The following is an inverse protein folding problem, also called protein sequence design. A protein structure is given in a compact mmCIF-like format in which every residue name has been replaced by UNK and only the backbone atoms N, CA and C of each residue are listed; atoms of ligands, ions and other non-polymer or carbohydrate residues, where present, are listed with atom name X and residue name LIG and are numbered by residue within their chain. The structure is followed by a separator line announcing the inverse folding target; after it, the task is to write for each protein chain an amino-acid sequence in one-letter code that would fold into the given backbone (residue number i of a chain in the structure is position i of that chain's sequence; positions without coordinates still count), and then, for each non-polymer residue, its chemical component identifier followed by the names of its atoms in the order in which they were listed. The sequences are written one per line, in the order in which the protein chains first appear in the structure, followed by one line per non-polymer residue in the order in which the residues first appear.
data_IF_540801572999
#
_entry.id   IF_540801572999
#
_cell.length_a   1.000
_cell.length_b   1.000
_cell.length_c   1.000
_cell.angle_alpha   90.00
_cell.angle_beta   90.00
_cell.angle_gamma   90.00
#
_symmetry.space_group_name_H-M   'P 1'
#
loop_
_entity.id
_entity.type
_entity.pdbx_description
1 polymer ?
#
# COMPACT_ATOMS: atom_id res chain seq x y z
N UNK A 1 22.24 40.95 -16.66
CA UNK A 1 23.10 41.95 -15.54
C UNK A 1 22.90 43.74 -15.37
N UNK A 2 22.28 43.25 -14.22
CA UNK A 2 21.82 44.58 -13.97
C UNK A 2 23.09 45.66 -12.76
N UNK A 3 23.80 46.73 -13.33
CA UNK A 3 24.27 47.48 -12.76
C UNK A 3 23.62 48.32 -11.73
N UNK A 4 24.18 48.54 -10.56
CA UNK A 4 23.90 49.26 -9.60
C UNK A 4 24.99 50.13 -9.89
N UNK A 5 23.92 51.41 -9.52
CA UNK A 5 25.23 52.75 -9.34
C UNK A 5 24.77 52.94 -8.18
N UNK A 6 26.40 53.68 -7.52
CA UNK A 6 26.85 53.97 -5.98
C UNK A 6 27.26 55.60 -6.88
N UNK A 7 26.23 56.33 -5.92
CA UNK A 7 26.78 57.62 -5.61
C UNK A 7 25.92 58.01 -4.07
N UNK A 8 26.76 58.66 -3.22
CA UNK A 8 26.87 59.75 -2.21
C UNK A 8 25.89 59.24 -1.21
N UNK A 9 26.91 59.70 0.06
CA UNK A 9 27.04 59.46 1.40
C UNK A 9 26.03 58.70 2.43
N UNK A 10 26.80 58.54 3.40
CA UNK A 10 26.44 58.07 4.30
C UNK A 10 25.44 57.60 5.03
N UNK A 11 25.59 56.15 5.92
CA UNK A 11 24.87 55.87 6.83
C UNK A 11 23.23 55.44 6.34
N UNK A 12 23.17 54.13 6.29
CA UNK A 12 22.47 53.11 6.33
C UNK A 12 22.18 51.76 5.18
N UNK A 13 23.05 51.37 5.34
CA UNK A 13 23.17 49.89 4.04
C UNK A 13 24.04 48.76 4.70
N UNK A 14 24.09 48.52 6.33
CA UNK A 14 24.72 46.82 6.64
C UNK A 14 23.34 46.03 6.49
N UNK A 15 22.27 46.19 6.42
CA UNK A 15 21.16 45.46 5.56
C UNK A 15 21.43 44.79 3.68
N UNK A 16 23.29 44.84 3.64
CA UNK A 16 23.56 43.93 2.71
C UNK A 16 23.17 42.66 2.66
N UNK A 17 21.94 41.87 2.59
CA UNK A 17 21.47 41.26 1.67
C UNK A 17 22.46 39.95 1.59
N UNK A 18 22.99 39.16 3.26
CA UNK A 18 22.96 37.72 3.23
C UNK A 18 21.20 37.35 2.39
N UNK A 19 21.58 37.34 1.00
CA UNK A 19 20.63 36.56 -0.12
C UNK A 19 21.23 35.24 0.47
N UNK A 20 20.51 35.25 1.42
CA UNK A 20 19.96 33.66 1.42
C UNK A 20 19.36 32.96 0.16
N UNK A 21 19.96 32.38 -0.80
CA UNK A 21 19.16 32.11 -1.67
C UNK A 21 18.38 31.20 -0.79
N UNK A 22 17.01 30.87 -0.58
CA UNK A 22 16.47 29.92 0.03
C UNK A 22 16.02 29.52 -0.97
N UNK A 23 17.27 28.48 -1.35
CA UNK A 23 17.45 27.22 -2.11
C UNK A 23 16.28 26.46 -2.01
N UNK A 24 15.09 26.97 -2.90
CA UNK A 24 14.00 25.76 -2.35
C UNK A 24 13.86 24.38 -2.05
N UNK A 25 14.42 25.04 -0.97
CA UNK A 25 14.88 23.72 0.31
C UNK A 25 13.43 22.61 0.03
N UNK A 26 13.87 21.41 -0.89
CA UNK A 26 12.71 21.25 -1.79
C UNK A 26 11.86 20.89 -1.07
N UNK A 27 10.32 21.55 -1.10
CA UNK A 27 9.03 21.81 -0.54
C UNK A 27 8.93 20.20 -0.54
N UNK A 28 8.92 19.44 -1.23
CA UNK A 28 8.69 17.76 -1.26
C UNK A 28 9.16 16.86 -0.43
N UNK A 29 10.93 17.39 -0.40
CA UNK A 29 11.31 16.98 0.74
C UNK A 29 11.22 16.89 2.13
N UNK A 30 10.95 18.23 2.61
CA UNK A 30 10.47 18.76 3.95
C UNK A 30 8.49 17.74 4.40
N UNK A 31 8.11 17.83 3.24
CA UNK A 31 7.05 17.02 3.14
C UNK A 31 6.83 15.53 4.20
N UNK A 32 7.80 14.69 2.94
CA UNK A 32 8.24 13.55 3.29
C UNK A 32 8.40 13.66 4.16
N UNK A 33 9.33 14.02 5.30
CA UNK A 33 10.18 14.26 6.48
C UNK A 33 9.27 14.16 7.48
N UNK A 34 8.16 15.17 7.27
CA UNK A 34 7.42 15.15 8.17
C UNK A 34 6.23 14.45 8.02
N UNK A 35 6.07 13.54 6.67
CA UNK A 35 5.20 12.48 6.94
C UNK A 35 5.95 11.15 7.43
N UNK A 36 7.14 11.26 7.19
CA UNK A 36 7.82 10.26 8.21
C UNK A 36 7.83 10.17 9.99
N UNK A 37 8.38 11.38 10.28
CA UNK A 37 8.35 11.64 11.51
C UNK A 37 6.45 11.29 11.86
N UNK A 38 5.63 11.92 11.65
CA UNK A 38 3.89 11.53 11.76
C UNK A 38 3.86 10.08 12.04
N UNK A 39 4.98 9.66 10.86
CA UNK A 39 4.40 7.88 11.15
C UNK A 39 5.30 6.67 11.74
N UNK A 40 6.54 7.82 12.42
CA UNK A 40 7.18 7.21 13.48
C UNK A 40 6.58 7.44 14.79
N UNK A 41 5.47 8.64 15.23
CA UNK A 41 5.35 8.90 16.40
C UNK A 41 4.13 7.72 16.56
N UNK A 42 3.25 6.96 15.15
CA UNK A 42 2.15 6.53 15.22
C UNK A 42 3.14 4.53 16.04
N UNK A 43 3.95 4.65 15.42
CA UNK A 43 4.35 3.39 16.11
C UNK A 43 4.67 3.47 17.56
N UNK A 44 5.78 4.36 18.10
CA UNK A 44 5.73 4.22 19.32
C UNK A 44 5.26 4.08 20.33
N UNK A 45 3.63 4.89 20.00
CA UNK A 45 2.47 4.94 20.79
C UNK A 45 2.08 3.53 21.27
N UNK A 46 2.20 2.37 20.41
CA UNK A 46 1.66 0.85 20.48
C UNK A 46 2.62 0.25 21.49
N UNK A 47 3.51 0.46 22.10
CA UNK A 47 4.34 -0.65 22.69
C UNK A 47 3.35 -0.61 24.01
N UNK A 48 2.61 0.33 24.61
CA UNK A 48 2.33 0.66 26.08
C UNK A 48 1.42 0.08 26.58
N UNK A 49 0.63 -0.98 25.79
CA UNK A 49 -0.69 -1.20 25.94
C UNK A 49 -1.52 -2.89 25.57
N UNK A 50 -0.20 -3.91 26.11
CA UNK A 50 -0.12 -5.30 26.10
C UNK A 50 -0.19 -5.86 27.57
N UNK A 51 -1.15 -4.99 27.91
CA UNK A 51 -1.39 -6.39 29.58
C UNK A 51 -2.41 -7.17 29.37
N UNK A 52 -2.85 -8.53 29.53
CA UNK A 52 -3.08 -9.80 29.97
C UNK A 52 -4.15 -10.64 28.69
N UNK A 53 -3.95 -10.42 27.71
CA UNK A 53 -4.86 -11.38 26.56
C UNK A 53 -3.88 -11.54 25.63
N UNK A 54 -2.80 -12.70 25.45
CA UNK A 54 -2.91 -13.23 23.97
C UNK A 54 -3.25 -12.73 22.75
N UNK A 55 -2.94 -11.49 21.93
CA UNK A 55 -3.31 -11.29 20.73
C UNK A 55 -3.51 -12.37 19.63
N UNK A 56 -4.11 -12.88 18.99
CA UNK A 56 -3.21 -13.75 18.10
C UNK A 56 -2.28 -13.53 17.05
N UNK A 57 -2.54 -12.59 16.54
CA UNK A 57 -1.89 -11.62 15.40
C UNK A 57 -0.06 -11.37 16.30
N UNK A 58 -0.23 -11.20 17.54
CA UNK A 58 1.41 -10.97 18.07
C UNK A 58 1.86 -12.01 17.99
N UNK A 59 0.99 -13.37 18.56
CA UNK A 59 1.67 -14.32 18.62
C UNK A 59 1.84 -15.38 17.54
N UNK A 60 1.40 -15.39 16.18
CA UNK A 60 1.40 -15.94 14.84
C UNK A 60 1.36 -14.80 14.02
N UNK A 61 2.28 -13.78 14.03
CA UNK A 61 2.97 -12.78 13.05
C UNK A 61 2.42 -13.40 11.12
N UNK A 62 2.68 -14.95 11.14
CA UNK A 62 2.60 -15.19 9.98
C UNK A 62 1.39 -15.77 9.84
N UNK A 63 0.35 -15.55 8.05
CA UNK A 63 -0.97 -17.15 8.16
C UNK A 63 -0.49 -16.82 6.80
N UNK A 64 -0.53 -18.01 6.06
CA UNK A 64 -0.86 -18.44 4.78
C UNK A 64 -2.41 -18.79 4.66
N UNK A 65 -3.05 -18.41 3.40
CA UNK A 65 -4.01 -18.20 2.67
C UNK A 65 -4.39 -18.52 1.28
N UNK A 66 -5.60 -19.04 1.51
CA UNK A 66 -6.22 -19.40 -0.37
C UNK A 66 -7.44 -18.59 -0.60
N UNK A 67 -7.11 -17.53 -1.43
CA UNK A 67 -8.23 -16.60 -1.63
C UNK A 67 -8.95 -17.30 -3.23
N UNK A 68 -10.29 -17.48 -2.69
CA UNK A 68 -11.23 -17.62 -4.44
C UNK A 68 -11.82 -15.75 -4.48
N UNK A 69 -11.49 -15.98 -5.94
CA UNK A 69 -11.58 -14.24 -6.14
C UNK A 69 -10.08 -13.57 -5.34
N UNK A 70 -10.51 -11.98 -5.84
CA UNK A 70 -9.52 -11.19 -4.95
C UNK A 70 -8.53 -9.87 -5.98
N UNK A 71 -7.18 -10.46 -5.75
CA UNK A 71 -6.54 -9.56 -6.44
C UNK A 71 -6.03 -10.34 -7.76
N UNK A 72 -6.48 -11.35 -7.85
CA UNK A 72 -6.34 -12.53 -9.34
C UNK A 72 -7.47 -13.36 -9.28
N UNK A 73 -7.95 -13.12 -10.90
CA UNK A 73 -9.04 -13.56 -11.38
C UNK A 73 -9.82 -15.00 -10.97
N UNK A 74 -9.21 -15.61 -10.36
CA UNK A 74 -10.00 -17.02 -9.69
C UNK A 74 -9.21 -17.42 -8.31
N UNK A 75 -7.99 -17.85 -8.45
CA UNK A 75 -7.92 -18.88 -7.22
C UNK A 75 -6.45 -18.29 -7.18
N UNK A 76 -5.94 -17.57 -5.63
CA UNK A 76 -4.49 -17.36 -5.48
C UNK A 76 -4.43 -18.06 -3.67
N UNK A 77 -3.00 -18.08 -3.99
CA UNK A 77 -2.50 -18.30 -2.15
C UNK A 77 -1.86 -16.71 -1.92
N UNK A 78 -1.66 -16.93 -0.86
CA UNK A 78 -1.13 -15.70 0.01
C UNK A 78 -0.59 -16.03 1.05
N UNK A 79 0.96 -15.23 1.49
CA UNK A 79 1.08 -15.01 2.77
C UNK A 79 1.06 -13.82 3.41
N UNK A 80 0.35 -13.89 4.92
CA UNK A 80 -0.13 -12.25 5.50
C UNK A 80 1.25 -12.66 6.68
N UNK A 81 1.64 -11.36 6.65
CA UNK A 81 2.59 -10.87 8.00
C UNK A 81 2.55 -9.66 8.74
N UNK A 82 2.19 -10.18 9.88
CA UNK A 82 1.44 -8.93 10.95
C UNK A 82 2.88 -8.51 11.38
N UNK A 83 3.17 -6.76 11.09
CA UNK A 83 4.30 -6.22 11.59
C UNK A 83 3.84 -5.70 12.69
N UNK A 84 2.14 -5.10 12.62
CA UNK A 84 1.76 -4.99 14.10
C UNK A 84 0.68 -5.60 14.07
N UNK A 85 -0.46 -5.64 15.34
CA UNK A 85 -1.49 -6.05 15.29
C UNK A 85 -2.97 -5.53 14.58
N UNK A 86 -2.30 -4.06 14.24
CA UNK A 86 -3.01 -3.15 13.27
C UNK A 86 -2.43 -3.49 11.90
N UNK A 87 -1.26 -3.70 11.58
CA UNK A 87 -0.54 -3.31 10.42
C UNK A 87 -0.08 -4.88 10.01
N UNK A 88 -0.54 -5.42 8.52
CA UNK A 88 0.03 -6.59 8.10
C UNK A 88 0.16 -5.94 6.94
N UNK A 89 1.08 -6.75 6.19
CA UNK A 89 1.98 -7.04 4.61
C UNK A 89 1.54 -8.30 4.07
N UNK A 90 0.46 -8.12 2.92
CA UNK A 90 0.12 -9.29 2.19
C UNK A 90 1.19 -9.88 0.63
N UNK A 91 1.34 -10.82 0.22
CA UNK A 91 1.99 -11.11 -0.85
C UNK A 91 1.47 -12.38 -1.26
N UNK A 92 1.11 -12.14 -2.42
CA UNK A 92 0.39 -13.44 -2.81
C UNK A 92 0.32 -13.80 -4.35
N UNK A 93 -0.07 -15.12 -4.84
CA UNK A 93 -0.03 -14.89 -6.23
C UNK A 93 -1.20 -16.15 -6.92
N UNK A 94 -1.52 -15.89 -8.03
CA UNK A 94 -2.44 -16.74 -8.19
C UNK A 94 -2.78 -17.41 -9.63
N UNK A 95 -3.53 -18.49 -10.32
CA UNK A 95 -3.06 -19.01 -11.82
C UNK A 95 -3.03 -17.53 -12.61
N UNK A 96 -3.15 -16.52 -12.59
CA UNK A 96 -3.09 -15.02 -13.11
C UNK A 96 -2.39 -14.43 -12.49
N UNK A 97 -1.42 -14.08 -12.63
CA UNK A 97 -0.63 -12.87 -11.80
C UNK A 97 -0.16 -13.05 -10.24
N UNK A 98 0.36 -11.99 -9.58
CA UNK A 98 0.85 -11.32 -8.55
C UNK A 98 0.42 -10.04 -8.07
N UNK A 99 0.79 -10.23 -6.20
CA UNK A 99 0.44 -8.93 -5.82
C UNK A 99 0.97 -8.74 -4.19
N UNK A 100 1.12 -7.48 -3.93
CA UNK A 100 1.67 -7.11 -2.61
C UNK A 100 1.00 -5.72 -2.47
N UNK A 101 1.09 -5.99 -0.90
CA UNK A 101 0.39 -4.27 -0.36
C UNK A 101 0.00 -4.46 1.08
N UNK A 102 -0.04 -3.54 1.97
CA UNK A 102 -0.20 -3.12 3.02
C UNK A 102 -1.81 -3.39 3.61
N UNK A 103 -1.99 -3.79 4.30
CA UNK A 103 -3.65 -3.90 4.65
C UNK A 103 -3.19 -3.35 6.33
N UNK A 104 -4.60 -2.87 6.74
CA UNK A 104 -5.08 -2.17 8.33
C UNK A 104 -6.16 -2.61 8.71
N UNK A 105 -6.04 -2.92 9.67
CA UNK A 105 -6.88 -3.81 10.69
C UNK A 105 -7.55 -2.94 11.79
N UNK A 106 -8.67 -2.78 12.06
CA UNK A 106 -9.69 -1.95 12.71
C UNK A 106 -9.69 -2.55 14.11
N UNK A 107 -8.91 -2.20 15.33
CA UNK A 107 -8.68 -2.48 16.16
C UNK A 107 -8.42 -4.17 16.40
N UNK A 108 -7.32 -3.93 15.16
CA UNK A 108 -6.42 -5.27 15.45
C UNK A 108 -5.45 -5.24 16.68
N UNK A 109 -5.42 -4.13 17.63
CA UNK A 109 -4.64 -4.02 18.77
C UNK A 109 -5.58 -5.20 20.21
N UNK A 110 -6.18 -5.10 20.21
CA UNK A 110 -7.61 -5.98 20.74
C UNK A 110 -7.27 -7.73 20.92
N UNK A 111 -7.44 -8.16 21.44
CA UNK A 111 -7.82 -9.46 21.57
C UNK A 111 -8.83 -10.00 20.96
N UNK A 112 -9.29 -9.92 20.04
CA UNK A 112 -10.39 -10.14 18.85
C UNK A 112 -9.62 -10.82 18.06
N UNK A 113 -10.35 -11.87 17.57
CA UNK A 113 -10.51 -13.03 16.20
C UNK A 113 -10.66 -12.30 15.01
N UNK A 114 -11.80 -11.36 15.56
CA UNK A 114 -12.98 -10.99 13.63
C UNK A 114 -12.17 -9.39 13.90
N UNK A 115 -12.38 -8.68 13.10
CA UNK A 115 -11.68 -7.33 13.09
C UNK A 115 -11.87 -7.09 11.06
N UNK A 116 -12.46 -6.21 11.15
CA UNK A 116 -12.88 -4.86 9.63
C UNK A 116 -11.24 -4.91 9.22
N UNK A 117 -11.05 -4.83 8.04
CA UNK A 117 -9.87 -4.59 7.56
C UNK A 117 -10.13 -3.53 6.24
N UNK A 118 -8.93 -2.81 5.73
CA UNK A 118 -9.04 -2.75 4.30
C UNK A 118 -7.63 -2.28 4.28
N UNK A 119 -7.18 -1.83 2.59
CA UNK A 119 -6.03 -2.19 1.89
C UNK A 119 -5.54 -1.69 1.14
N UNK A 120 -3.93 -1.47 0.64
CA UNK A 120 -3.87 -1.27 -0.91
C UNK A 120 -2.52 -1.84 -1.33
N UNK A 121 -3.49 -3.07 -2.73
CA UNK A 121 -2.50 -4.23 -2.99
C UNK A 121 -2.18 -3.69 -4.55
N UNK A 122 -0.99 -3.58 -5.11
CA UNK A 122 -0.68 -3.57 -6.04
C UNK A 122 -0.78 -4.96 -6.70
N UNK A 123 -1.48 -5.08 -8.39
CA UNK A 123 -1.17 -6.28 -8.77
C UNK A 123 -0.72 -6.26 -10.27
N UNK A 124 0.20 -7.30 -10.47
CA UNK A 124 0.60 -7.49 -11.84
C UNK A 124 0.27 -8.81 -12.64
N UNK A 125 -0.49 -8.30 -13.37
CA UNK A 125 -1.52 -9.20 -14.37
C UNK A 125 -0.59 -9.16 -15.50
N UNK A 126 0.34 -10.30 -15.71
CA UNK A 126 1.21 -10.33 -17.28
C UNK A 126 -0.27 -10.73 -18.14
N UNK A 127 0.58 -10.51 -19.96
CA UNK A 127 -0.07 -11.16 -20.94
C UNK A 127 -0.28 -12.49 -20.64
N UNK A 128 -1.48 -13.04 -21.43
CA UNK A 128 -1.77 -14.96 -21.62
C UNK A 128 -0.93 -14.90 -22.40
N UNK A 129 -0.09 -16.43 -21.76
CA UNK A 129 0.58 -17.15 -22.58
C UNK A 129 -0.07 -17.66 -23.91
N UNK A 130 1.06 -16.98 -25.00
CA UNK A 130 0.18 -17.62 -26.62
C UNK A 130 -0.34 -16.04 -27.11
N UNK A 131 -0.89 -14.99 -26.30
CA UNK A 131 -1.61 -13.68 -26.63
C UNK A 131 -0.40 -13.09 -27.69
N UNK A 132 0.87 -13.53 -27.63
CA UNK A 132 1.94 -12.66 -28.60
C UNK A 132 1.73 -13.47 -29.97
N UNK A 133 1.72 -14.21 -30.03
CA UNK A 133 1.75 -15.53 -31.73
C UNK A 133 0.40 -14.91 -31.73
N UNK A 134 -0.79 -14.73 -31.37
CA UNK A 134 -2.32 -14.55 -31.78
C UNK A 134 -2.19 -12.65 -32.22
N UNK A 135 -1.39 -12.22 -31.20
CA UNK A 135 -1.39 -10.72 -31.85
C UNK A 135 -0.23 -10.40 -32.96
N UNK A 136 0.90 -10.57 -33.04
CA UNK A 136 1.36 -11.25 -34.53
C UNK A 136 0.85 -11.93 -35.54
N UNK A 137 -0.10 -12.34 -35.46
CA UNK A 137 -0.40 -12.95 -36.75
C UNK A 137 -1.90 -12.34 -36.70
N UNK A 138 -1.64 -11.23 -36.41
CA UNK A 138 -2.92 -10.13 -36.74
C UNK A 138 -4.73 -10.81 -36.46
N UNK A 139 -4.59 -10.99 -35.53
CA UNK A 139 -5.70 -11.58 -34.83
C UNK A 139 -6.15 -10.06 -33.85
N UNK A 140 -7.65 -9.79 -34.46
CA UNK A 140 -7.82 -8.86 -32.99
C UNK A 140 -8.24 -9.23 -31.66
N UNK A 141 -6.81 -9.26 -30.93
CA UNK A 141 -6.36 -9.18 -29.54
C UNK A 141 -5.53 -8.46 -29.29
N UNK A 142 -5.55 -7.06 -27.85
CA UNK A 142 -5.20 -6.87 -27.59
C UNK A 142 -3.60 -7.08 -27.27
N UNK A 143 -2.88 -5.95 -27.92
CA UNK A 143 -1.35 -6.21 -27.56
C UNK A 143 -0.66 -6.51 -25.98
N UNK A 144 0.61 -7.71 -26.08
CA UNK A 144 0.75 -8.50 -24.58
C UNK A 144 0.89 -7.69 -23.93
N UNK A 145 1.00 -6.78 -22.90
CA UNK A 145 1.89 -6.02 -21.81
C UNK A 145 0.76 -6.48 -20.52
N UNK A 146 1.98 -6.58 -19.71
CA UNK A 146 1.91 -6.60 -18.29
C UNK A 146 0.76 -5.15 -17.73
N UNK A 147 -0.15 -5.69 -16.93
CA UNK A 147 -1.12 -4.42 -16.90
C UNK A 147 -0.54 -4.37 -14.98
N UNK A 148 -0.42 -3.55 -14.59
CA UNK A 148 -0.39 -3.21 -13.04
C UNK A 148 -1.68 -2.26 -12.77
N UNK A 149 -2.41 -2.67 -11.49
CA UNK A 149 -3.62 -2.14 -10.89
C UNK A 149 -3.58 -2.01 -9.43
N UNK A 150 -4.26 -1.04 -8.81
CA UNK A 150 -4.50 -0.99 -7.48
C UNK A 150 -5.65 -1.61 -7.40
N UNK A 151 -5.48 -2.43 -5.89
CA UNK A 151 -6.51 -3.81 -5.64
C UNK A 151 -7.18 -2.82 -4.36
N UNK A 152 -8.20 -2.44 -3.56
CA UNK A 152 -8.11 -1.63 -2.33
C UNK A 152 -9.80 -2.64 -1.62
N UNK A 153 -9.18 -3.47 -1.10
CA UNK A 153 -10.31 -4.32 -0.56
C UNK A 153 -10.72 -3.59 1.08
N UNK A 154 -12.09 -3.97 1.21
CA UNK A 154 -12.73 -3.19 2.20
C UNK A 154 -13.32 -5.15 2.70
N UNK A 155 -12.87 -5.93 3.77
CA UNK A 155 -13.42 -6.97 4.56
C UNK A 155 -12.94 -7.20 5.70
N UNK A 156 -13.67 -8.33 6.32
CA UNK A 156 -14.02 -8.58 8.15
C UNK A 156 -12.84 -9.89 7.87
N UNK A 157 -12.13 -10.03 8.81
CA UNK A 157 -11.21 -10.99 8.76
C UNK A 157 -11.15 -11.86 10.18
N UNK A 158 -11.16 -12.90 9.82
CA UNK A 158 -11.21 -13.92 11.60
C UNK A 158 -9.70 -14.49 11.22
N UNK A 159 -9.20 -14.13 12.88
CA UNK A 159 -7.88 -14.82 12.85
C UNK A 159 -8.01 -16.05 13.86
N UNK A 160 -8.29 -17.32 13.60
CA UNK A 160 -7.93 -18.54 14.48
C UNK A 160 -6.84 -18.39 15.24
N UNK A 161 -7.12 -18.91 16.74
CA UNK A 161 -5.86 -19.25 17.52
C UNK A 161 -4.53 -20.18 17.14
N UNK A 162 -4.91 -21.15 16.09
CA UNK A 162 -4.45 -21.91 15.46
C UNK A 162 -3.69 -21.03 14.55
N UNK A 163 -3.46 -20.32 13.76
CA UNK A 163 -3.38 -18.99 13.32
C UNK A 163 -3.74 -19.58 11.51
N UNK A 164 -4.45 -19.91 11.57
CA UNK A 164 -5.72 -20.04 10.62
C UNK A 164 -6.32 -18.82 10.47
N UNK A 165 -6.45 -17.86 9.05
CA UNK A 165 -7.52 -17.35 8.43
C UNK A 165 -8.35 -17.01 7.69
N UNK A 166 -9.72 -16.94 8.01
CA UNK A 166 -10.58 -16.87 7.47
C UNK A 166 -10.91 -15.43 7.05
N UNK A 167 -11.38 -14.81 5.71
CA UNK A 167 -11.60 -13.60 5.48
C UNK A 167 -12.77 -13.19 4.55
N UNK A 168 -13.97 -12.38 4.43
CA UNK A 168 -14.58 -12.19 3.41
C UNK A 168 -14.52 -10.48 2.63
N UNK A 169 -13.39 -10.18 1.84
CA UNK A 169 -14.11 -8.67 0.85
C UNK A 169 -14.88 -8.57 0.13
N UNK A 170 -14.97 -7.26 -0.28
CA UNK A 170 -15.79 -6.34 -1.32
C UNK A 170 -14.15 -5.43 -1.74
N UNK A 171 -14.04 -5.64 -2.84
CA UNK A 171 -12.69 -4.98 -3.52
C UNK A 171 -13.35 -3.78 -4.59
N UNK A 172 -12.77 -2.64 -4.97
CA UNK A 172 -12.45 -2.35 -6.25
C UNK A 172 -11.36 -2.47 -6.44
N UNK A 173 -11.07 -2.50 -7.79
CA UNK A 173 -9.43 -2.71 -8.72
C UNK A 173 -9.84 -1.24 -9.13
N UNK A 174 -8.41 -0.58 -9.22
CA UNK A 174 -8.51 0.40 -10.41
C UNK A 174 -6.79 0.63 -11.31
N UNK A 175 -7.10 0.44 -12.51
CA UNK A 175 -6.08 0.29 -13.53
C UNK A 175 -4.96 1.56 -13.96
N UNK A 176 -4.40 1.63 -13.96
CA UNK A 176 -3.25 2.87 -13.93
C UNK A 176 -3.51 3.46 -15.48
N UNK A 177 -4.07 2.82 -16.13
CA UNK A 177 -4.53 3.28 -17.53
C UNK A 177 -6.11 3.82 -17.89
N UNK A 178 -7.06 3.24 -16.90
CA UNK A 178 -8.59 3.16 -17.25
C UNK A 178 -9.19 3.91 -16.10
N UNK A 179 -10.31 4.41 -16.02
CA UNK A 179 -10.86 5.37 -15.44
C UNK A 179 -11.94 4.55 -15.15
N UNK A 180 -12.39 2.93 -15.39
CA UNK A 180 -13.58 2.42 -15.18
C UNK A 180 -12.87 1.66 -13.92
N UNK A 181 -14.13 1.71 -13.09
CA UNK A 181 -13.90 0.65 -11.17
C UNK A 181 -15.02 -0.28 -11.35
N UNK A 182 -14.32 -1.45 -11.47
CA UNK A 182 -14.71 -2.82 -11.32
C UNK A 182 -15.12 -3.12 -9.68
N UNK A 183 -16.06 -3.88 -9.27
CA UNK A 183 -16.31 -4.28 -8.02
C UNK A 183 -16.23 -5.80 -7.93
N UNK A 184 -15.32 -6.05 -6.50
CA UNK A 184 -14.97 -7.49 -7.12
C UNK A 184 -15.09 -8.12 -6.14
N UNK A 185 -15.68 -9.26 -5.39
CA UNK A 185 -16.38 -10.05 -4.13
C UNK A 185 -15.09 -11.15 -4.15
N UNK A 186 -14.39 -11.68 -3.26
CA UNK A 186 -13.60 -12.46 -2.45
C UNK A 186 -13.52 -12.87 -1.28
N UNK A 187 -13.33 -14.49 -1.30
CA UNK A 187 -13.29 -14.98 -0.02
C UNK A 187 -12.01 -15.65 0.37
N UNK A 188 -11.11 -15.31 1.30
CA UNK A 188 -10.09 -16.27 2.03
C UNK A 188 -10.44 -17.09 2.92
N UNK A 189 -9.72 -18.01 2.36
CA UNK A 189 -9.79 -19.28 3.57
C UNK A 189 -7.55 -19.75 3.99
N UNK A 190 -7.39 -19.67 5.49
CA UNK A 190 -6.29 -19.80 5.48
C UNK A 190 -5.94 -20.46 6.82
#
# INVERSE_FOLDING_TARGET
MKRCDFRGEELIAQNCMYGINEDKLNMKKIKLLIIALLFSSVIYTQEATSFAVENPRVKRPMGLSLNLGGPTILVSASLDYFILPILNIEAGGGIWGYYAGPKYHFRGQRNMRTTLYTGVLVTAIPPLPGSDVFYKAGWNVPEPKTNYDFYIPIGISNMSRSGYTFSLEIATSRRFIDSKIPFIFSAKFG
#
